data_IF_600398519886
#
_entry.id   IF_600398519886
#
_cell.length_a   1.000
_cell.length_b   1.000
_cell.length_c   1.000
_cell.angle_alpha   90.00
_cell.angle_beta   90.00
_cell.angle_gamma   90.00
#
_symmetry.space_group_name_H-M   'P 1'
#
loop_
_entity.id
_entity.type
_entity.pdbx_description
1 polymer ?
#
# COMPACT_ATOMS: atom_id res chain seq x y z
N UNK A 1 -47.15 26.88 -8.84
CA UNK A 1 -46.37 27.13 -7.40
C UNK A 1 -46.30 25.64 -6.81
N UNK A 2 -45.00 25.21 -7.34
CA UNK A 2 -44.82 23.50 -6.55
C UNK A 2 -43.57 22.92 -6.52
N UNK A 3 -43.31 23.26 -4.84
CA UNK A 3 -41.81 23.13 -4.24
C UNK A 3 -41.11 22.30 -5.02
N UNK A 4 -39.92 22.85 -5.74
CA UNK A 4 -38.50 22.19 -5.51
C UNK A 4 -38.02 21.70 -3.72
N UNK A 5 -38.60 20.37 -4.07
CA UNK A 5 -37.72 19.62 -3.18
C UNK A 5 -36.07 19.61 -3.25
N UNK A 6 -35.68 20.54 -2.70
CA UNK A 6 -34.15 20.19 -2.87
C UNK A 6 -33.19 19.03 -1.49
N UNK A 7 -33.00 17.98 -2.36
CA UNK A 7 -32.31 16.73 -1.77
C UNK A 7 -31.17 17.30 -1.13
N UNK A 8 -31.37 17.26 0.12
CA UNK A 8 -30.08 17.66 1.13
C UNK A 8 -28.72 16.57 0.62
N UNK A 9 -28.00 16.74 -0.21
CA UNK A 9 -26.53 16.41 -0.19
C UNK A 9 -26.21 16.13 0.59
N UNK A 10 -26.22 15.08 1.43
CA UNK A 10 -25.22 14.98 2.33
C UNK A 10 -23.77 14.70 2.74
N UNK A 11 -22.85 15.79 2.64
CA UNK A 11 -21.76 15.84 2.64
C UNK A 11 -21.14 14.74 3.63
N UNK A 12 -21.21 13.29 2.85
CA UNK A 12 -20.34 12.44 3.43
C UNK A 12 -18.85 12.80 3.55
N UNK A 13 -18.09 12.83 4.79
CA UNK A 13 -16.83 12.76 4.56
C UNK A 13 -16.81 11.43 4.02
N UNK A 14 -15.92 11.24 3.32
CA UNK A 14 -15.21 9.75 2.95
C UNK A 14 -14.44 9.63 3.56
N UNK A 15 -14.40 8.82 4.76
CA UNK A 15 -13.08 8.61 5.40
C UNK A 15 -12.66 7.78 4.69
N UNK A 16 -11.38 7.79 4.00
CA UNK A 16 -10.33 7.50 3.22
C UNK A 16 -10.16 5.96 3.91
N UNK A 17 -9.90 5.00 3.04
CA UNK A 17 -9.73 3.63 3.52
C UNK A 17 -8.33 3.48 3.81
N UNK A 18 -7.61 3.25 4.95
CA UNK A 18 -6.25 2.94 5.30
C UNK A 18 -5.52 1.79 5.39
N UNK A 19 -4.65 1.53 4.90
CA UNK A 19 -4.06 0.49 4.27
C UNK A 19 -2.66 0.47 4.66
N UNK A 20 -2.07 -0.48 5.23
CA UNK A 20 -0.58 -0.36 5.94
C UNK A 20 0.32 -2.02 4.76
N UNK A 21 1.16 -1.67 4.05
CA UNK A 21 2.14 -2.74 3.62
C UNK A 21 3.02 -3.43 4.18
N UNK A 22 3.36 -4.16 4.49
CA UNK A 22 4.61 -4.78 5.29
C UNK A 22 5.53 -5.46 4.53
N UNK A 23 6.93 -5.28 4.41
CA UNK A 23 7.77 -6.61 3.73
C UNK A 23 8.91 -6.37 4.91
N UNK A 24 10.09 -6.88 4.28
CA UNK A 24 11.25 -7.32 5.58
C UNK A 24 12.09 -6.30 5.56
N UNK A 25 12.29 -5.20 4.54
CA UNK A 25 13.47 -4.29 4.81
C UNK A 25 12.57 -3.00 4.24
N UNK A 26 11.28 -2.85 4.07
CA UNK A 26 10.59 -1.81 3.42
C UNK A 26 11.51 -1.12 2.47
N UNK A 27 11.89 -1.57 1.63
CA UNK A 27 12.55 -1.10 0.32
C UNK A 27 12.95 -1.63 -0.81
N UNK A 28 11.41 -2.26 -0.95
CA UNK A 28 11.11 -2.85 -2.93
C UNK A 28 9.40 -3.31 -2.77
N UNK A 29 9.19 -4.20 -1.86
CA UNK A 29 7.67 -4.30 -2.21
C UNK A 29 6.60 -3.75 -1.64
N UNK A 30 6.68 -3.08 -0.37
CA UNK A 30 6.46 -2.33 0.12
C UNK A 30 5.72 -1.07 0.34
N UNK A 31 6.84 -0.72 -0.91
CA UNK A 31 7.50 0.96 -1.33
C UNK A 31 6.52 0.88 -2.40
N UNK A 32 6.33 -0.19 -3.50
CA UNK A 32 5.62 -0.34 -4.60
C UNK A 32 4.04 -0.63 -4.23
N UNK A 33 4.46 -0.96 -3.53
CA UNK A 33 2.60 -1.58 -3.12
C UNK A 33 1.74 -0.19 -2.38
N UNK A 34 3.04 0.80 -1.61
CA UNK A 34 1.97 2.09 -0.80
C UNK A 34 1.89 3.00 -2.06
N UNK A 35 2.79 2.51 -3.35
CA UNK A 35 2.91 3.78 -4.71
C UNK A 35 1.81 3.78 -4.76
N UNK A 36 1.36 1.98 -5.77
CA UNK A 36 0.21 1.62 -6.14
C UNK A 36 -1.06 1.80 -5.20
N UNK A 37 -0.90 2.26 -3.91
CA UNK A 37 -2.31 1.98 -3.45
C UNK A 37 -2.67 3.82 -3.52
N UNK A 38 -1.61 4.29 -3.97
CA UNK A 38 -2.10 5.79 -3.57
C UNK A 38 -2.08 6.04 -5.40
N UNK A 39 -2.16 5.54 -6.71
CA UNK A 39 -2.25 5.71 -7.62
C UNK A 39 -3.50 5.15 -8.36
N UNK A 40 -3.75 3.52 -7.39
CA UNK A 40 -5.26 3.39 -8.01
C UNK A 40 -6.50 3.89 -7.06
N UNK A 41 -6.17 4.31 -5.85
CA UNK A 41 -7.24 4.71 -4.87
C UNK A 41 -7.19 6.03 -5.09
N UNK A 42 -6.07 7.14 -5.07
CA UNK A 42 -6.20 8.52 -5.27
C UNK A 42 -6.45 9.01 -3.58
N UNK A 43 -7.85 9.65 -3.47
CA UNK A 43 -8.24 10.68 -2.19
C UNK A 43 -8.90 9.48 -1.26
N UNK A 44 -9.23 8.47 -1.93
CA UNK A 44 -10.00 7.49 -1.31
C UNK A 44 -9.18 6.44 -0.41
N UNK A 45 -7.83 6.48 -0.52
CA UNK A 45 -7.38 5.74 0.21
C UNK A 45 -5.82 5.86 0.59
N UNK A 46 -5.43 5.68 2.39
CA UNK A 46 -4.78 6.21 2.77
C UNK A 46 -3.66 5.34 3.14
N UNK A 47 -2.91 4.81 2.00
CA UNK A 47 -1.38 3.97 2.41
C UNK A 47 -0.28 4.71 2.92
N UNK A 48 0.32 3.21 3.08
CA UNK A 48 1.66 2.96 3.97
C UNK A 48 2.49 2.43 3.72
N UNK A 49 3.65 2.25 4.55
CA UNK A 49 4.20 1.12 4.43
C UNK A 49 5.65 1.12 5.88
N UNK A 50 5.87 -0.32 5.74
CA UNK A 50 6.53 -0.28 7.29
C UNK A 50 7.35 -1.51 6.46
N UNK A 51 8.39 -2.03 7.23
CA UNK A 51 9.33 -2.93 7.52
C UNK A 51 9.70 -3.81 8.72
N UNK A 52 9.48 -4.95 8.72
CA UNK A 52 9.79 -5.62 10.04
C UNK A 52 11.32 -5.43 10.35
N UNK A 53 12.33 -5.20 9.51
CA UNK A 53 13.67 -4.91 9.18
C UNK A 53 14.13 -3.69 8.51
N UNK A 54 13.33 -2.79 8.92
CA UNK A 54 14.05 -1.49 7.58
C UNK A 54 15.32 -1.44 7.34
N UNK A 55 15.46 -1.45 6.29
CA UNK A 55 16.67 -1.52 5.74
C UNK A 55 17.62 0.38 5.88
N UNK A 56 16.61 1.47 6.12
CA UNK A 56 16.68 2.45 6.26
C UNK A 56 17.14 3.41 4.93
N UNK A 57 16.95 2.54 3.60
CA UNK A 57 16.50 3.30 2.56
C UNK A 57 16.01 2.52 1.31
N UNK A 58 15.25 3.23 0.18
CA UNK A 58 14.68 2.61 -0.79
C UNK A 58 15.81 2.13 -2.03
N UNK A 59 15.45 0.60 -2.41
CA UNK A 59 15.88 -0.09 -2.88
C UNK A 59 15.99 0.87 -4.83
N UNK A 60 17.63 1.17 -5.14
CA UNK A 60 17.38 2.31 -6.41
C UNK A 60 16.66 0.99 -7.86
N UNK A 61 16.82 0.19 -7.34
CA UNK A 61 16.06 -0.64 -8.56
C UNK A 61 14.35 -0.52 -8.69
N UNK A 62 13.85 -0.87 -6.99
CA UNK A 62 12.75 0.10 -6.72
C UNK A 62 12.12 1.44 -7.85
N UNK A 63 13.27 2.57 -6.99
CA UNK A 63 13.07 3.85 -7.59
C UNK A 63 13.21 3.89 -9.30
N UNK A 64 13.76 2.71 -9.98
CA UNK A 64 13.90 3.17 -11.86
C UNK A 64 12.75 2.41 -11.66
N UNK A 65 12.27 1.56 -11.28
CA UNK A 65 11.16 0.69 -11.70
C UNK A 65 9.76 1.77 -11.77
N UNK A 66 9.62 2.09 -11.17
CA UNK A 66 8.69 2.71 -10.39
C UNK A 66 8.26 4.64 -11.24
N UNK A 67 9.66 4.62 -11.11
CA UNK A 67 9.76 5.98 -12.29
C UNK A 67 9.58 5.50 -13.68
N UNK A 68 9.17 4.59 -14.06
CA UNK A 68 8.43 4.01 -15.70
C UNK A 68 7.12 4.04 -15.23
N UNK A 69 6.75 4.01 -14.36
CA UNK A 69 5.16 4.50 -14.04
C UNK A 69 5.00 5.71 -13.93
N UNK A 70 5.50 6.75 -13.68
CA UNK A 70 5.53 8.27 -13.94
C UNK A 70 5.29 8.53 -12.26
N UNK A 71 5.84 7.26 -11.49
CA UNK A 71 5.81 7.74 -9.54
C UNK A 71 7.05 7.24 -9.19
N UNK A 72 7.32 8.79 -8.49
CA UNK A 72 8.84 8.97 -8.19
C UNK A 72 8.83 8.22 -6.27
N UNK A 73 9.69 7.06 -6.05
CA UNK A 73 10.12 6.41 -4.87
C UNK A 73 11.00 7.28 -3.86
N UNK A 74 11.81 8.70 -4.42
CA UNK A 74 12.94 9.23 -3.76
C UNK A 74 12.23 9.98 -2.97
N UNK A 75 10.93 10.09 -2.96
CA UNK A 75 10.80 10.80 -1.63
C UNK A 75 10.08 10.27 -0.10
N UNK A 76 10.34 8.51 -1.13
CA UNK A 76 9.93 7.84 0.44
C UNK A 76 11.18 7.42 1.31
N UNK A 77 10.21 6.87 2.28
CA UNK A 77 11.47 6.56 3.59
C UNK A 77 11.25 5.01 3.88
N UNK A 78 12.67 4.82 4.21
CA UNK A 78 12.34 3.04 5.20
C UNK A 78 11.97 3.05 6.04
N UNK A 79 11.40 2.64 6.79
CA UNK A 79 10.99 3.08 8.64
C UNK A 79 10.29 1.43 8.82
N UNK A 80 10.42 1.53 10.30
CA UNK A 80 9.87 0.09 10.82
C UNK A 80 8.45 0.45 11.20
N UNK A 81 8.20 -0.79 12.02
CA UNK A 81 6.25 -0.78 12.63
C UNK A 81 6.17 -0.20 13.36
N UNK A 82 7.11 0.43 14.17
CA UNK A 82 6.71 1.34 15.01
C UNK A 82 6.56 2.68 14.93
N UNK A 83 6.70 3.24 13.91
CA UNK A 83 6.12 4.46 13.32
C UNK A 83 5.07 4.52 13.62
N UNK A 84 3.79 3.60 13.28
CA UNK A 84 2.77 3.25 13.30
C UNK A 84 1.73 2.62 14.49
N UNK A 85 2.88 2.30 15.90
CA UNK A 85 2.66 2.36 17.06
C UNK A 85 0.88 2.89 17.77
N UNK A 86 0.34 1.98 17.65
CA UNK A 86 -1.36 2.77 18.29
C UNK A 86 -2.40 3.71 17.18
N UNK A 87 -1.86 3.26 16.02
CA UNK A 87 -2.70 3.55 14.67
C UNK A 87 -3.78 2.03 14.12
N UNK A 88 -4.47 2.72 13.43
CA UNK A 88 -5.73 1.42 13.46
C UNK A 88 -5.69 1.48 11.97
N UNK A 89 -5.99 0.11 11.20
CA UNK A 89 -5.58 0.25 9.68
C UNK A 89 -7.06 -0.41 9.52
N UNK A 90 -7.65 -0.09 8.22
CA UNK A 90 -8.72 -1.09 7.70
C UNK A 90 -8.09 -2.57 7.21
N UNK A 91 -7.14 -2.06 6.76
CA UNK A 91 -6.34 -3.77 6.06
C UNK A 91 -4.59 -3.33 6.28
N UNK A 92 -3.98 -4.43 7.04
CA UNK A 92 -2.78 -4.80 6.51
C UNK A 92 -2.50 -5.92 5.97
N UNK A 93 -1.07 -5.84 5.06
CA UNK A 93 -1.09 -6.75 3.79
C UNK A 93 0.33 -6.92 4.33
N UNK A 94 1.02 -8.08 4.01
CA UNK A 94 2.15 -8.69 4.41
C UNK A 94 2.42 -9.28 3.80
N UNK A 95 4.38 -9.02 3.03
CA UNK A 95 5.05 -9.78 1.75
C UNK A 95 5.96 -10.19 2.25
N UNK A 96 6.11 -11.72 2.97
CA UNK A 96 7.39 -12.12 3.35
C UNK A 96 8.32 -11.81 4.84
N UNK A 97 7.34 -11.43 5.62
CA UNK A 97 8.09 -10.97 6.89
C UNK A 97 7.74 -12.10 7.58
N UNK A 98 6.98 -13.07 7.36
CA UNK A 98 6.92 -14.46 8.29
C UNK A 98 5.81 -14.19 9.50
N UNK A 99 6.35 -14.47 10.50
CA UNK A 99 6.20 -14.28 12.21
C UNK A 99 7.16 -12.84 12.65
N UNK A 100 7.76 -12.28 12.13
CA UNK A 100 8.60 -11.18 12.21
C UNK A 100 7.83 -10.15 12.69
N UNK A 101 6.62 -9.80 11.51
CA UNK A 101 5.74 -8.66 11.60
C UNK A 101 5.06 -8.73 13.27
N UNK A 102 5.23 -7.51 14.36
CA UNK A 102 5.05 -7.32 15.22
C UNK A 102 3.23 -6.31 14.51
N UNK A 103 2.32 -6.91 15.75
CA UNK A 103 0.93 -6.99 15.35
C UNK A 103 0.32 -5.36 15.68
N UNK A 104 0.16 -5.11 14.05
CA UNK A 104 -0.26 -4.04 13.77
C UNK A 104 -2.31 -3.86 14.22
N UNK A 105 -2.33 -3.00 14.35
CA UNK A 105 -4.19 -2.89 14.81
C UNK A 105 -4.71 -2.87 13.19
N UNK A 106 -5.24 -4.00 12.33
CA UNK A 106 -5.74 -4.10 11.34
C UNK A 106 -7.04 -4.67 11.42
N UNK A 107 -8.44 -4.19 10.52
CA UNK A 107 -9.42 -4.76 11.06
C UNK A 107 -9.58 -6.00 9.60
N UNK A 108 -8.90 -6.18 8.86
CA UNK A 108 -8.51 -7.06 7.48
C UNK A 108 -7.12 -7.82 7.97
N UNK A 109 -6.88 -8.26 7.17
CA UNK A 109 -5.41 -8.94 7.03
C UNK A 109 -5.25 -9.66 6.05
N UNK A 110 -3.90 -10.12 5.48
CA UNK A 110 -4.10 -10.24 3.71
C UNK A 110 -2.42 -10.94 4.26
N UNK A 111 -2.02 -12.49 3.50
CA UNK A 111 -0.42 -12.15 3.53
C UNK A 111 -0.71 -12.65 1.68
N UNK A 112 0.16 -11.74 0.86
CA UNK A 112 0.63 -11.86 -0.37
C UNK A 112 2.09 -12.43 -0.60
N UNK A 113 1.91 -13.74 -0.99
CA UNK A 113 3.27 -14.31 -1.74
C UNK A 113 3.54 -13.83 -2.88
N UNK A 114 4.48 -13.03 -2.35
CA UNK A 114 5.16 -11.80 -3.72
C UNK A 114 6.90 -12.26 -3.35
N UNK A 115 7.31 -12.95 -4.97
CA UNK A 115 8.94 -13.18 -5.14
C UNK A 115 9.49 -11.97 -4.65
N UNK A 116 10.83 -11.98 -4.24
CA UNK A 116 11.23 -10.82 -3.69
C UNK A 116 12.45 -10.43 -4.77
N UNK A 117 12.10 -8.94 -5.29
CA UNK A 117 12.83 -8.87 -6.62
C UNK A 117 14.12 -8.43 -6.53
N UNK A 118 14.91 -8.12 -5.32
CA UNK A 118 16.21 -7.27 -5.02
C UNK A 118 17.38 -7.93 -5.67
N UNK A 119 17.20 -9.26 -6.39
CA UNK A 119 18.75 -9.74 -6.69
C UNK A 119 17.94 -9.65 -8.25
N UNK A 120 17.06 -9.55 -9.02
CA UNK A 120 16.71 -9.68 -9.88
C UNK A 120 16.97 -8.71 -11.24
N UNK A 121 17.13 -9.12 -12.33
CA UNK A 121 17.53 -8.11 -13.27
C UNK A 121 16.14 -7.38 -13.54
N UNK A 122 16.41 -6.22 -14.12
CA UNK A 122 15.16 -5.28 -14.30
C UNK A 122 13.34 -5.55 -15.01
N UNK A 123 13.64 -6.54 -16.01
CA UNK A 123 12.49 -7.21 -16.46
C UNK A 123 11.70 -8.03 -15.82
N UNK A 124 12.53 -8.51 -14.82
CA UNK A 124 11.94 -10.04 -13.79
C UNK A 124 11.07 -8.76 -13.04
N UNK A 125 12.34 -7.59 -12.34
CA UNK A 125 12.10 -7.06 -11.16
C UNK A 125 10.64 -6.12 -11.54
N UNK A 126 10.30 -5.79 -12.69
CA UNK A 126 9.59 -5.07 -13.30
C UNK A 126 7.94 -6.31 -13.62
N UNK A 127 8.25 -7.11 -13.72
CA UNK A 127 6.89 -8.49 -13.15
C UNK A 127 6.72 -8.41 -11.93
N UNK A 128 7.59 -8.28 -10.96
CA UNK A 128 6.91 -8.38 -9.93
C UNK A 128 6.48 -6.91 -9.60
N UNK A 129 7.07 -5.88 -9.94
CA UNK A 129 5.60 -4.94 -9.64
C UNK A 129 4.80 -4.34 -10.44
N UNK A 130 4.38 -5.11 -11.35
CA UNK A 130 3.23 -5.28 -12.03
C UNK A 130 2.13 -6.10 -11.61
N UNK A 131 2.85 -7.33 -10.70
CA UNK A 131 2.08 -8.23 -10.10
C UNK A 131 1.83 -7.70 -8.78
N UNK A 132 2.51 -6.62 -8.07
CA UNK A 132 2.21 -5.36 -6.82
C UNK A 132 1.16 -4.98 -7.17
N UNK A 133 1.02 -4.54 -8.35
CA UNK A 133 0.14 -3.45 -9.24
C UNK A 133 -1.15 -4.39 -9.13
N UNK A 134 -1.11 -5.04 -9.81
CA UNK A 134 -2.60 -5.90 -9.55
C UNK A 134 -3.18 -6.39 -8.67
N UNK A 135 -2.69 -6.91 -7.22
CA UNK A 135 -2.89 -7.25 -6.21
C UNK A 135 -3.40 -5.99 -5.64
N UNK A 136 -2.98 -5.05 -5.51
CA UNK A 136 -3.05 -3.59 -4.87
C UNK A 136 -4.71 -3.26 -5.41
N UNK A 137 -4.74 -3.43 -7.45
CA UNK A 137 -6.15 -2.85 -7.11
C UNK A 137 -7.26 -4.22 -7.11
N UNK A 138 -6.96 -5.61 -7.17
CA UNK A 138 -8.03 -6.64 -6.40
C UNK A 138 -8.22 -6.35 -5.01
N UNK A 139 -7.27 -5.77 -4.28
CA UNK A 139 -7.75 -5.13 -2.22
C UNK A 139 -8.52 -3.99 -2.57
N UNK A 140 -8.53 -2.89 -3.13
CA UNK A 140 -9.05 -2.02 -3.17
C UNK A 140 -10.39 -2.19 -3.48
N UNK A 141 -10.60 -3.28 -4.41
CA UNK A 141 -12.20 -3.40 -4.72
C UNK A 141 -12.78 -4.13 -3.96
N UNK A 142 -12.23 -5.21 -3.11
CA UNK A 142 -12.28 -5.75 -2.14
C UNK A 142 -12.55 -5.31 -0.89
N UNK A 143 -12.28 -3.91 -1.19
CA UNK A 143 -12.27 -2.98 0.63
C UNK A 143 -13.57 -1.70 0.01
N UNK A 144 -13.26 -1.38 -0.95
CA UNK A 144 -14.62 -0.60 -1.23
C UNK A 144 -16.21 -1.11 -1.52
N UNK A 145 -16.24 -2.51 -1.36
CA UNK A 145 -17.15 -3.61 -1.44
C UNK A 145 -17.95 -3.61 -0.08
N UNK A 146 -19.22 -3.14 -0.16
CA UNK A 146 -19.94 -3.38 1.04
C UNK A 146 -20.02 -4.54 1.63
N UNK A 147 -19.71 -4.51 2.58
CA UNK A 147 -20.34 -5.96 3.50
C UNK A 147 -21.48 -6.45 3.96
#
# INVERSE_FOLDING_TARGET
MTKTSLRRQSLRFNIPIRVIFVCVENSNRSQMAEAFARIHGGEEVEAHSAGSRPSGKINPKAVAAMKETGYDLTAHQSKGLESFKGQDFDAAVTMGCGDECPLIMAKRRFAWEIPDPKELPPGEFNQVRDLISEKVKGLLQDLASPK
#
